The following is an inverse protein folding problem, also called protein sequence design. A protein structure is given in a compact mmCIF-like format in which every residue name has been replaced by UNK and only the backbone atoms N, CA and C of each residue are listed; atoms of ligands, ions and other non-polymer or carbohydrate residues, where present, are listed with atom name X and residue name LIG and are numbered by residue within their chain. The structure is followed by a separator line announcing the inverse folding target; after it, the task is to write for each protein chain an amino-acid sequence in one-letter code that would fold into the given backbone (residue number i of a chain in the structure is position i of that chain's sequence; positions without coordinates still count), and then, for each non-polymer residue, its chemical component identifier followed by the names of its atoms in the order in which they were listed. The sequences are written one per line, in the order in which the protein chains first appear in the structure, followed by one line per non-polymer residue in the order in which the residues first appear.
data_IF_556375798794
#
_entry.id   IF_556375798794
#
_cell.length_a   1.000
_cell.length_b   1.000
_cell.length_c   1.000
_cell.angle_alpha   90.00
_cell.angle_beta   90.00
_cell.angle_gamma   90.00
#
_symmetry.space_group_name_H-M   'P 1'
#
loop_
_entity.id
_entity.type
_entity.pdbx_description
1 polymer ?
#
# COMPACT_ATOMS: atom_id res chain seq x y z
N UNK A 1 -0.99 -27.06 -6.58
CA UNK A 1 -0.14 -27.81 -7.28
C UNK A 1 1.54 -27.00 -6.72
N UNK A 2 2.49 -27.81 -6.11
CA UNK A 2 3.10 -27.10 -5.42
C UNK A 2 4.82 -27.54 -6.48
N UNK A 3 4.99 -26.18 -7.19
CA UNK A 3 6.28 -26.13 -7.96
C UNK A 3 7.43 -26.19 -6.93
N UNK A 4 8.26 -27.16 -6.70
CA UNK A 4 9.55 -27.05 -6.05
C UNK A 4 10.61 -26.97 -7.12
N UNK A 5 10.85 -26.61 -7.66
CA UNK A 5 12.87 -25.80 -7.91
C UNK A 5 13.03 -24.33 -7.65
N UNK A 6 13.38 -23.73 -6.82
CA UNK A 6 14.70 -22.75 -6.90
C UNK A 6 16.08 -23.14 -5.56
N UNK A 7 17.00 -24.19 -6.15
CA UNK A 7 18.47 -23.72 -5.54
C UNK A 7 18.60 -22.28 -5.24
N UNK A 8 18.60 -21.69 -3.99
CA UNK A 8 18.53 -20.63 -3.18
C UNK A 8 20.04 -19.59 -4.19
N UNK A 9 20.05 -19.30 -5.27
CA UNK A 9 20.66 -18.76 -6.20
C UNK A 9 20.14 -17.82 -7.22
N UNK A 10 18.78 -17.99 -7.39
CA UNK A 10 18.18 -17.38 -8.47
C UNK A 10 17.13 -16.27 -7.68
N UNK A 11 16.93 -15.23 -8.94
CA UNK A 11 16.05 -14.35 -8.02
C UNK A 11 15.03 -15.32 -8.01
N UNK A 12 13.80 -14.91 -6.72
CA UNK A 12 12.49 -15.24 -6.29
C UNK A 12 11.48 -14.13 -6.09
N UNK A 13 10.64 -14.56 -7.12
CA UNK A 13 9.35 -13.71 -7.22
C UNK A 13 8.35 -14.16 -5.96
N UNK A 14 7.62 -13.20 -5.54
CA UNK A 14 6.67 -12.96 -4.40
C UNK A 14 5.42 -12.30 -5.14
N UNK A 15 4.39 -13.03 -4.85
CA UNK A 15 3.11 -11.93 -5.14
C UNK A 15 2.01 -11.72 -4.40
N UNK A 16 0.92 -11.06 -3.99
CA UNK A 16 -0.09 -10.87 -3.62
C UNK A 16 -0.85 -9.60 -4.18
N UNK A 17 -2.23 -10.28 -4.33
CA UNK A 17 -3.19 -9.12 -5.00
C UNK A 17 -4.80 -9.31 -4.34
N UNK A 18 -5.55 -8.29 -4.11
CA UNK A 18 -6.76 -8.65 -4.04
C UNK A 18 -7.12 -9.32 -4.64
N UNK A 19 -7.97 -10.74 -4.02
CA UNK A 19 -8.97 -11.47 -3.83
C UNK A 19 -9.96 -10.55 -3.31
N UNK A 20 -11.29 -11.91 -3.25
CA UNK A 20 -12.42 -11.35 -3.01
C UNK A 20 -13.66 -10.53 -1.78
N UNK A 21 -12.46 -9.99 -1.10
CA UNK A 21 -12.49 -8.94 0.33
C UNK A 21 -12.18 -7.64 -0.31
N UNK A 22 -13.31 -7.32 -1.39
CA UNK A 22 -13.39 -5.88 -1.88
C UNK A 22 -14.63 -5.38 -1.56
N UNK A 23 -14.69 -4.21 -1.28
CA UNK A 23 -13.59 -3.16 -0.77
C UNK A 23 -12.69 -3.28 0.37
N UNK A 24 -12.02 -2.21 1.19
CA UNK A 24 -11.51 -2.18 2.42
C UNK A 24 -11.70 -0.66 2.47
N UNK A 25 -12.52 -0.72 3.61
CA UNK A 25 -12.96 1.14 4.21
C UNK A 25 -11.94 1.05 4.73
N UNK A 26 -11.32 2.55 4.49
CA UNK A 26 -10.54 3.49 5.31
C UNK A 26 -11.04 4.56 5.79
N UNK A 27 -11.08 4.27 7.11
CA UNK A 27 -11.73 5.46 8.09
C UNK A 27 -11.32 6.49 8.16
N UNK A 28 -12.36 7.48 7.59
CA UNK A 28 -11.85 9.11 7.77
C UNK A 28 -11.97 10.24 8.89
N UNK A 29 -11.84 9.81 10.06
CA UNK A 29 -12.12 10.44 11.13
C UNK A 29 -10.67 10.28 11.86
N UNK A 30 -9.81 10.89 12.98
CA UNK A 30 -8.79 10.27 13.23
C UNK A 30 -7.78 10.04 12.85
N UNK A 31 -6.20 9.95 13.61
CA UNK A 31 -5.20 9.26 13.25
C UNK A 31 -5.35 7.35 12.69
N UNK A 32 -5.41 7.02 11.60
CA UNK A 32 -5.71 5.78 11.66
C UNK A 32 -5.00 4.75 10.32
N UNK A 33 -4.18 3.45 10.57
CA UNK A 33 -3.28 2.94 9.60
C UNK A 33 -4.02 1.36 9.50
N UNK A 34 -4.61 1.52 8.09
CA UNK A 34 -5.38 0.37 7.72
C UNK A 34 -4.64 -0.30 6.82
N UNK A 35 -4.41 -2.00 7.24
CA UNK A 35 -3.44 -2.75 6.34
C UNK A 35 -4.59 -2.82 5.10
N UNK A 36 -3.84 -3.09 3.76
CA UNK A 36 -4.34 -3.20 2.82
C UNK A 36 -4.35 -4.64 2.41
N UNK A 37 -2.90 -4.44 1.86
CA UNK A 37 -2.60 -5.97 1.42
C UNK A 37 -1.18 -6.55 2.22
N UNK A 38 -0.95 -7.65 2.18
CA UNK A 38 -0.02 -8.40 2.59
C UNK A 38 1.01 -9.47 2.04
N UNK A 39 2.09 -9.48 2.00
CA UNK A 39 2.64 -10.23 1.12
C UNK A 39 2.62 -12.02 1.98
N UNK A 40 3.45 -12.94 1.87
CA UNK A 40 3.48 -14.12 2.43
C UNK A 40 4.75 -13.84 2.69
N UNK A 41 5.67 -14.33 4.22
CA UNK A 41 7.10 -14.36 4.91
C UNK A 41 7.75 -14.62 3.30
N UNK A 42 9.05 -13.94 3.69
CA UNK A 42 9.97 -13.84 2.18
C UNK A 42 11.41 -14.18 3.49
N UNK A 43 12.30 -14.92 2.76
CA UNK A 43 13.22 -15.35 3.77
C UNK A 43 14.87 -14.74 2.64
N UNK A 44 15.70 -13.83 3.35
CA UNK A 44 16.02 -13.14 2.66
C UNK A 44 18.03 -13.60 3.47
N UNK A 45 19.26 -13.37 2.61
CA UNK A 45 20.34 -13.88 2.95
C UNK A 45 20.85 -12.39 3.19
N UNK A 46 22.59 -12.80 3.54
CA UNK A 46 23.48 -10.68 3.39
C UNK A 46 23.68 -10.70 2.08
N UNK A 47 23.34 -9.25 1.80
CA UNK A 47 23.51 -8.61 0.70
C UNK A 47 22.49 -9.08 -0.19
N UNK A 48 21.02 -9.35 0.03
CA UNK A 48 20.39 -9.61 -0.48
C UNK A 48 19.66 -7.96 -0.90
N UNK A 49 18.57 -7.87 -2.14
CA UNK A 49 17.93 -7.32 -2.12
C UNK A 49 16.40 -7.63 -2.82
N UNK A 50 15.30 -6.57 -1.96
CA UNK A 50 13.92 -6.90 -2.49
C UNK A 50 13.50 -5.73 -3.17
N UNK A 51 13.42 -5.93 -4.41
CA UNK A 51 12.55 -5.17 -5.18
C UNK A 51 10.73 -5.10 -4.95
N UNK A 52 10.62 -4.18 -4.41
CA UNK A 52 8.88 -4.40 -4.04
C UNK A 52 8.15 -3.16 -5.31
N UNK A 53 7.06 -3.66 -5.98
CA UNK A 53 6.37 -2.64 -6.55
C UNK A 53 4.66 -3.26 -6.27
N UNK A 54 4.61 -1.68 -5.85
CA UNK A 54 3.01 -1.87 -5.25
C UNK A 54 2.13 -0.73 -5.71
N UNK A 55 1.13 -0.88 -5.89
CA UNK A 55 -0.48 -0.47 -6.44
C UNK A 55 -1.83 -0.43 -5.69
N UNK A 56 -2.01 0.59 -5.54
CA UNK A 56 -3.73 0.40 -4.79
C UNK A 56 -4.54 1.86 -5.34
N UNK A 57 -5.64 1.06 -6.07
CA UNK A 57 -7.12 2.03 -6.27
C UNK A 57 -7.44 2.15 -4.80
N UNK A 58 -7.76 3.58 -5.13
CA UNK A 58 -8.46 4.58 -3.95
C UNK A 58 -9.74 4.75 -4.73
N UNK A 59 -10.94 4.26 -4.58
CA UNK A 59 -12.19 5.37 -4.53
C UNK A 59 -12.22 6.11 -3.13
N UNK A 60 -12.61 7.15 -4.18
CA UNK A 60 -12.65 8.03 -2.92
C UNK A 60 -14.76 9.12 -3.43
N UNK A 61 -15.35 8.94 -2.18
CA UNK A 61 -16.70 9.09 -2.50
C UNK A 61 -16.14 10.74 -2.10
N UNK A 62 -16.48 11.78 -2.96
CA UNK A 62 -16.46 13.13 -2.81
C UNK A 62 -18.12 14.18 -2.05
N UNK A 63 -17.53 14.70 -1.10
CA UNK A 63 -18.74 15.29 -1.10
C UNK A 63 -19.49 16.54 -2.04
N UNK A 64 -20.53 16.79 -2.42
CA UNK A 64 -21.23 17.96 -2.73
C UNK A 64 -21.02 19.25 -2.45
N UNK A 65 -20.82 20.20 -3.21
CA UNK A 65 -20.52 21.72 -2.59
C UNK A 65 -19.18 21.93 -2.19
N UNK A 66 -17.83 21.16 -3.20
CA UNK A 66 -16.86 21.23 -2.84
C UNK A 66 -16.14 22.52 -3.74
N UNK A 67 -15.51 23.49 -3.37
CA UNK A 67 -15.06 24.38 -4.05
C UNK A 67 -13.44 24.21 -4.64
N UNK A 68 -13.13 23.63 -5.13
CA UNK A 68 -12.09 23.24 -5.65
C UNK A 68 -11.04 22.85 -4.53
N UNK A 69 -10.95 22.04 -3.79
CA UNK A 69 -10.27 21.78 -2.51
C UNK A 69 -9.15 21.12 -2.87
N UNK A 70 -7.75 20.90 -2.19
CA UNK A 70 -6.79 20.10 -2.09
C UNK A 70 -6.96 19.39 -1.02
N UNK A 71 -7.38 17.38 -1.78
CA UNK A 71 -6.91 16.95 -0.49
C UNK A 71 -5.82 16.36 0.00
N UNK A 72 -5.61 16.25 1.13
CA UNK A 72 -4.90 15.91 1.89
C UNK A 72 -4.39 14.64 3.04
N UNK A 73 -3.68 14.62 3.52
CA UNK A 73 -4.13 13.82 4.82
C UNK A 73 -4.27 12.45 4.47
N UNK A 74 -4.18 12.08 3.14
CA UNK A 74 -3.79 10.33 3.49
C UNK A 74 -2.29 10.00 2.83
N UNK A 75 -1.66 9.11 3.07
CA UNK A 75 -0.55 8.99 3.39
C UNK A 75 -0.34 7.06 2.65
N UNK A 76 0.38 6.68 1.46
CA UNK A 76 0.15 5.36 1.04
C UNK A 76 1.37 4.94 1.60
N UNK A 77 1.59 3.32 2.45
CA UNK A 77 3.14 2.99 2.70
C UNK A 77 3.36 1.99 2.49
N UNK A 78 4.43 1.39 2.24
CA UNK A 78 5.03 -0.05 1.95
C UNK A 78 5.74 0.22 3.44
N UNK A 79 5.63 -1.04 4.33
CA UNK A 79 6.45 -1.53 5.00
C UNK A 79 6.57 -2.86 5.52
N UNK A 80 7.35 -3.03 6.57
CA UNK A 80 8.22 -4.29 6.42
C UNK A 80 8.17 -4.29 8.32
N UNK A 81 7.86 -6.04 8.57
CA UNK A 81 8.00 -6.55 9.86
C UNK A 81 9.35 -7.57 9.50
N UNK A 82 10.58 -7.84 10.56
CA UNK A 82 11.60 -8.55 10.16
C UNK A 82 11.50 -9.59 11.91
N UNK A 83 11.42 -10.59 11.31
CA UNK A 83 11.50 -12.00 12.44
C UNK A 83 10.33 -11.96 13.04
N UNK A 84 8.98 -11.39 12.94
CA UNK A 84 7.57 -11.58 13.64
C UNK A 84 7.73 -9.84 14.46
N UNK A 85 8.87 -9.00 14.22
CA UNK A 85 8.97 -7.95 15.25
C UNK A 85 7.43 -6.94 14.50
N UNK A 86 7.36 -5.37 15.12
CA UNK A 86 6.65 -4.73 14.80
C UNK A 86 6.76 -4.07 13.04
N UNK A 87 5.87 -4.12 11.96
CA UNK A 87 5.88 -3.52 11.08
C UNK A 87 6.75 -1.98 11.55
N UNK A 88 7.32 -1.38 10.58
CA UNK A 88 8.17 -0.10 10.42
C UNK A 88 8.35 0.05 8.81
N UNK A 89 7.89 1.78 8.34
CA UNK A 89 7.49 1.87 7.20
C UNK A 89 9.19 2.19 6.32
N UNK A 90 9.27 1.53 5.13
CA UNK A 90 10.51 1.68 4.43
C UNK A 90 10.45 2.18 3.08
N UNK A 91 9.26 2.72 2.73
CA UNK A 91 8.72 3.72 1.71
C UNK A 91 7.07 4.63 2.11
N UNK A 92 7.30 5.93 1.74
CA UNK A 92 5.65 6.58 1.95
C UNK A 92 5.48 7.38 0.69
N UNK A 93 4.51 7.82 0.54
CA UNK A 93 3.99 8.55 -0.55
C UNK A 93 2.74 8.78 -0.24
N UNK A 94 3.17 10.96 0.26
CA UNK A 94 1.55 11.49 0.50
C UNK A 94 0.77 11.63 -1.21
N UNK A 95 -0.49 11.08 -0.57
CA UNK A 95 -1.50 10.86 -1.80
C UNK A 95 -2.52 12.72 -1.74
N UNK A 96 -1.71 13.13 -2.71
CA UNK A 96 -2.17 15.07 -2.77
C UNK A 96 -2.76 14.64 -4.24
N UNK A 97 -4.36 15.36 -3.99
CA UNK A 97 -5.10 15.23 -5.42
C UNK A 97 -6.27 16.67 -5.31
N UNK A 98 -6.35 17.19 -6.59
CA UNK A 98 -7.02 18.75 -6.91
C UNK A 98 -8.61 17.93 -6.87
N UNK A 99 -9.27 17.93 -6.49
CA UNK A 99 -10.85 17.73 -6.10
C UNK A 99 -11.39 18.42 -7.00
N UNK A 100 -12.31 18.03 -8.10
CA UNK A 100 -12.63 19.07 -8.71
C UNK A 100 -13.97 19.74 -8.51
N UNK A 101 -14.43 21.17 -9.34
CA UNK A 101 -15.76 21.96 -8.28
C UNK A 101 -17.03 21.53 -8.72
N UNK A 102 -17.60 20.66 -7.63
CA UNK A 102 -18.76 20.19 -7.96
C UNK A 102 -19.97 20.38 -7.69
N UNK A 103 -21.23 20.21 -8.20
CA UNK A 103 -22.78 20.80 -7.59
C UNK A 103 -23.44 19.60 -6.74
N UNK A 104 -23.06 18.37 -7.18
CA UNK A 104 -23.24 17.29 -6.84
C UNK A 104 -21.94 16.11 -6.50
N UNK A 105 -22.53 15.27 -5.66
CA UNK A 105 -21.66 14.19 -5.31
C UNK A 105 -21.20 13.55 -5.91
N UNK A 106 -20.05 13.04 -6.13
CA UNK A 106 -19.68 12.21 -6.79
C UNK A 106 -17.84 11.69 -6.96
N UNK A 107 -17.79 10.68 -7.21
CA UNK A 107 -16.82 9.59 -6.86
C UNK A 107 -15.31 9.96 -7.73
N UNK A 108 -14.18 10.36 -6.91
CA UNK A 108 -13.29 9.95 -7.59
C UNK A 108 -12.09 9.12 -7.49
N UNK A 109 -11.24 8.48 -8.41
CA UNK A 109 -10.57 7.16 -8.48
C UNK A 109 -9.10 8.22 -8.41
N UNK A 110 -7.95 7.81 -7.57
CA UNK A 110 -6.46 7.30 -7.44
C UNK A 110 -6.02 5.99 -7.63
N UNK A 111 -5.03 6.03 -8.36
CA UNK A 111 -4.20 5.17 -8.06
C UNK A 111 -2.28 5.53 -7.56
N UNK A 112 -2.50 5.51 -6.53
CA UNK A 112 -1.19 5.66 -5.71
C UNK A 112 -0.45 4.15 -5.88
N UNK A 113 0.77 4.32 -6.61
CA UNK A 113 2.01 2.78 -6.63
C UNK A 113 3.09 3.86 -5.78
N UNK A 114 4.22 2.30 -5.74
CA UNK A 114 5.47 2.87 -5.20
C UNK A 114 6.30 1.75 -5.85
N UNK A 115 7.42 1.93 -5.95
CA UNK A 115 8.18 0.88 -6.35
C UNK A 115 9.57 1.54 -5.20
N UNK A 116 10.13 0.32 -4.93
CA UNK A 116 11.30 0.38 -3.74
C UNK A 116 12.23 -0.77 -3.82
N UNK A 117 13.63 -0.24 -3.47
CA UNK A 117 14.36 -1.55 -3.13
C UNK A 117 15.24 -1.45 -2.22
N UNK A 118 14.53 -2.58 -1.07
CA UNK A 118 15.23 -2.58 0.14
C UNK A 118 15.88 -3.71 0.23
N UNK A 119 17.07 -3.26 1.36
CA UNK A 119 17.75 -3.62 1.95
C UNK A 119 18.10 -4.53 3.39
N UNK A 120 16.47 -5.80 3.26
CA UNK A 120 16.10 -5.82 4.99
C UNK A 120 17.31 -6.90 5.67
N UNK A 121 18.28 -7.12 4.96
CA UNK A 121 19.70 -8.46 5.87
C UNK A 121 19.11 -9.50 5.87
N UNK A 122 19.40 -10.50 6.77
CA UNK A 122 19.35 -11.51 6.90
C UNK A 122 18.20 -11.92 7.75
N UNK A 123 17.23 -12.34 7.37
CA UNK A 123 16.11 -13.08 7.93
C UNK A 123 14.78 -13.47 7.31
N UNK A 124 13.31 -13.35 8.16
CA UNK A 124 12.57 -13.47 7.41
C UNK A 124 11.54 -12.35 7.30
N UNK A 125 11.22 -11.97 6.29
CA UNK A 125 10.25 -10.34 6.61
C UNK A 125 9.03 -10.65 5.93
N UNK A 126 7.84 -9.96 6.43
CA UNK A 126 6.92 -9.72 5.84
C UNK A 126 6.56 -8.24 5.76
N UNK A 127 6.05 -7.94 4.01
CA UNK A 127 6.07 -7.18 3.62
C UNK A 127 4.14 -6.44 3.27
N UNK A 128 3.99 -5.69 3.68
CA UNK A 128 2.44 -5.19 3.23
C UNK A 128 2.30 -3.49 2.64
N UNK A 129 1.09 -3.35 2.49
CA UNK A 129 0.72 -2.11 2.24
C UNK A 129 -0.04 -1.71 3.01
N UNK A 130 0.19 -0.59 3.58
CA UNK A 130 -1.05 0.15 4.37
C UNK A 130 -1.31 1.47 3.79
N UNK A 131 -2.50 2.09 4.29
CA UNK A 131 -3.07 3.28 3.78
C UNK A 131 -3.37 4.11 5.46
N UNK A 132 -2.61 5.43 5.69
CA UNK A 132 -2.74 6.04 6.97
C UNK A 132 -3.64 7.11 6.45
N UNK A 133 -4.41 7.63 7.19
CA UNK A 133 -5.57 8.77 7.20
C UNK A 133 -4.99 9.74 8.17
N UNK A 134 -4.84 11.21 7.89
CA UNK A 134 -5.20 12.04 8.69
C UNK A 134 -6.20 12.43 9.12
N UNK A 135 -6.96 12.22 9.68
CA UNK A 135 -8.63 12.40 9.39
C UNK A 135 -9.19 13.67 9.68
N UNK A 136 -8.37 14.84 9.98
CA UNK A 136 -8.85 16.20 10.30
C UNK A 136 -9.76 16.95 9.18
N UNK A 137 -8.93 16.79 7.61
CA UNK A 137 -9.69 17.47 6.73
C UNK A 137 -10.72 16.97 5.90
N UNK A 138 -10.11 15.06 6.15
CA UNK A 138 -10.70 14.19 5.08
C UNK A 138 -12.36 14.14 4.82
N UNK A 139 -12.47 14.42 6.66
CA UNK A 139 -14.10 14.11 7.02
C UNK A 139 -14.79 15.37 6.32
N UNK A 140 -14.66 16.71 5.94
CA UNK A 140 -15.51 17.08 5.30
C UNK A 140 -15.05 17.53 4.02
N UNK A 141 -14.24 16.74 3.07
CA UNK A 141 -13.96 16.77 1.56
C UNK A 141 -14.77 15.20 1.47
N UNK A 142 -14.72 14.26 1.92
CA UNK A 142 -15.31 13.03 2.16
C UNK A 142 -16.31 12.24 2.56
N UNK A 143 -17.08 11.47 1.88
CA UNK A 143 -18.06 10.55 3.03
C UNK A 143 -17.82 9.23 2.88
N UNK A 144 -16.84 9.12 1.95
CA UNK A 144 -15.92 7.32 2.25
C UNK A 144 -14.66 7.69 1.73
N UNK A 145 -13.47 6.55 1.84
CA UNK A 145 -12.94 6.48 0.93
C UNK A 145 -12.73 4.31 1.21
N UNK A 146 -12.44 4.02 0.27
CA UNK A 146 -12.21 2.53 -0.46
C UNK A 146 -10.95 2.19 -1.12
N UNK A 147 -10.26 0.95 -0.19
CA UNK A 147 -9.18 0.46 -1.34
C UNK A 147 -10.05 -0.73 -1.92
N UNK A 148 -9.83 -0.67 -3.18
CA UNK A 148 -10.15 -1.62 -4.61
C UNK A 148 -9.20 -2.31 -4.86
N UNK A 149 -8.66 -2.47 -5.81
CA UNK A 149 -7.98 -3.50 -6.56
C UNK A 149 -6.91 -3.01 -6.03
N UNK A 150 -6.02 -3.95 -5.77
CA UNK A 150 -4.30 -3.99 -4.88
C UNK A 150 -3.53 -4.95 -5.61
N UNK A 151 -2.19 -4.95 -5.40
CA UNK A 151 -1.38 -5.70 -6.21
C UNK A 151 0.08 -5.16 -5.43
N UNK A 152 0.97 -6.06 -4.89
CA UNK A 152 1.73 -5.83 -3.87
C UNK A 152 3.29 -7.18 -4.98
N UNK A 153 4.01 -7.08 -5.17
CA UNK A 153 5.02 -7.45 -6.25
C UNK A 153 6.50 -7.55 -5.37
N UNK A 154 7.40 -8.43 -4.69
CA UNK A 154 8.41 -8.20 -4.56
C UNK A 154 9.37 -9.30 -4.74
N UNK A 155 10.08 -9.21 -5.70
CA UNK A 155 11.39 -9.97 -6.33
C UNK A 155 12.63 -10.07 -5.08
N UNK A 156 13.19 -11.16 -4.97
CA UNK A 156 14.42 -10.99 -4.28
C UNK A 156 15.66 -11.21 -5.26
N UNK A 157 16.46 -10.64 -5.27
CA UNK A 157 17.74 -10.48 -5.67
C UNK A 157 18.87 -10.82 -4.74
N UNK A 158 19.40 -12.10 -5.21
CA UNK A 158 20.93 -12.61 -4.45
C UNK A 158 21.63 -11.88 -5.17
N UNK A 159 22.41 -11.55 -3.82
CA UNK A 159 23.66 -11.37 -4.16
C UNK A 159 24.68 -12.66 -4.18
N UNK A 160 25.67 -12.22 -5.18
CA UNK A 160 26.42 -13.50 -4.81
C UNK A 160 27.73 -13.56 -4.85
#
# INVERSE_FOLDING_TARGET
MVCVCNSGLFPQLFFTQSSTDLPITIPLTGTAVTEVLRLQPITTLSGDRVKLDSMVELELAVLALLSGATLTGITYRLERSTNGGAFVPIASLDVESLLPVLSLAANTTLFPNLTWVDAPGVGTHVYRIVIETNGGILSTLLSGITAETRALNALVVRNV
#
